data_IF_352201416512
#
_entry.id   IF_352201416512
#
_cell.length_a   1.000
_cell.length_b   1.000
_cell.length_c   1.000
_cell.angle_alpha   90.00
_cell.angle_beta   90.00
_cell.angle_gamma   90.00
#
_symmetry.space_group_name_H-M   'P 1'
#
loop_
_entity.id
_entity.type
_entity.pdbx_description
1 polymer ?
#
# COMPACT_ATOMS: atom_id res chain seq x y z
N UNK A 1 -40.47 1.28 19.01
CA UNK A 1 -39.05 0.30 19.39
C UNK A 1 -39.15 -1.09 18.21
N UNK A 2 -39.97 -1.40 17.70
CA UNK A 2 -39.67 -2.74 16.47
C UNK A 2 -39.38 -1.88 15.12
N UNK A 3 -39.56 -0.76 15.28
CA UNK A 3 -39.87 -0.06 13.70
C UNK A 3 -37.80 0.56 13.64
N UNK A 4 -37.43 0.97 14.78
CA UNK A 4 -36.12 1.23 14.96
C UNK A 4 -34.89 -0.02 14.71
N UNK A 5 -35.58 -1.13 15.16
CA UNK A 5 -34.70 -2.15 14.79
C UNK A 5 -34.45 -2.74 13.68
N UNK A 6 -35.93 -2.41 12.82
CA UNK A 6 -35.90 -3.21 11.70
C UNK A 6 -34.77 -2.12 10.38
N UNK A 7 -34.81 -0.48 10.87
CA UNK A 7 -34.34 0.68 10.36
C UNK A 7 -32.51 -0.13 10.38
N UNK A 8 -32.54 -0.18 11.88
CA UNK A 8 -31.16 -1.02 12.11
C UNK A 8 -30.69 -1.96 10.88
N UNK A 9 -31.39 -2.55 10.70
CA UNK A 9 -31.02 -3.77 10.23
C UNK A 9 -31.39 -3.93 8.61
N UNK A 10 -31.84 -2.69 8.22
CA UNK A 10 -31.80 -2.01 7.09
C UNK A 10 -30.23 -1.16 6.21
N UNK A 11 -29.51 -0.71 7.32
CA UNK A 11 -28.16 0.22 7.14
C UNK A 11 -27.15 -0.83 7.79
N UNK A 12 -26.67 -1.70 8.01
CA UNK A 12 -26.09 -2.65 8.52
C UNK A 12 -26.26 -3.89 7.83
N UNK A 13 -25.73 -4.06 6.59
CA UNK A 13 -25.08 -5.28 5.64
C UNK A 13 -24.38 -6.28 5.91
N UNK A 14 -23.77 -5.97 7.05
CA UNK A 14 -22.36 -7.22 7.57
C UNK A 14 -22.00 -7.06 8.40
N UNK A 15 -21.47 -7.85 9.60
CA UNK A 15 -20.30 -7.90 10.60
C UNK A 15 -18.74 -8.49 10.19
N UNK A 16 -17.91 -7.82 10.25
CA UNK A 16 -16.71 -8.60 9.49
C UNK A 16 -16.28 -8.41 11.22
N UNK A 17 -15.05 -9.47 11.22
CA UNK A 17 -14.40 -10.10 12.44
C UNK A 17 -12.82 -10.24 12.10
N UNK A 18 -12.13 -10.43 13.26
CA UNK A 18 -10.77 -10.43 12.88
C UNK A 18 -10.75 -11.13 14.70
N UNK A 19 -8.87 -11.07 14.76
CA UNK A 19 -8.37 -11.45 15.64
C UNK A 19 -6.96 -10.49 16.16
N UNK A 20 -6.48 -11.07 17.17
CA UNK A 20 -5.55 -10.05 17.34
C UNK A 20 -4.69 -10.76 18.19
N UNK A 21 -3.11 -10.31 17.88
CA UNK A 21 -1.98 -11.40 18.16
C UNK A 21 -2.00 -11.31 19.73
N UNK A 22 -2.13 -12.17 20.73
CA UNK A 22 -1.36 -11.73 21.91
C UNK A 22 0.29 -10.69 22.32
N UNK A 23 -0.08 -10.16 23.12
CA UNK A 23 1.37 -9.48 23.09
C UNK A 23 2.34 -9.73 24.25
N UNK A 24 3.57 -10.14 23.85
CA UNK A 24 4.52 -10.66 24.70
C UNK A 24 5.75 -9.72 25.31
N UNK A 25 6.40 -9.97 26.38
CA UNK A 25 7.47 -9.57 26.82
C UNK A 25 8.25 -9.72 26.52
N UNK A 26 9.12 -8.84 26.08
CA UNK A 26 10.61 -9.21 25.00
C UNK A 26 11.45 -9.55 26.14
N UNK A 27 11.85 -9.62 27.49
CA UNK A 27 12.89 -9.82 28.28
C UNK A 27 12.71 -11.09 28.61
N UNK A 28 11.02 -11.91 27.99
CA UNK A 28 10.76 -13.17 28.46
C UNK A 28 11.45 -14.20 27.16
N UNK A 29 11.85 -13.15 26.18
CA UNK A 29 11.61 -14.23 24.57
C UNK A 29 13.15 -14.57 24.64
N UNK A 30 13.41 -15.77 23.95
CA UNK A 30 14.86 -16.45 23.76
C UNK A 30 14.84 -15.96 22.15
N UNK A 31 15.71 -14.68 21.59
CA UNK A 31 16.19 -14.22 20.54
C UNK A 31 17.26 -15.21 19.63
N UNK A 32 17.95 -15.56 20.76
CA UNK A 32 19.24 -16.14 19.95
C UNK A 32 18.94 -17.37 19.30
N UNK A 33 17.47 -17.88 19.15
CA UNK A 33 17.54 -19.25 18.40
C UNK A 33 17.06 -18.72 17.32
N UNK A 34 16.22 -16.86 17.17
CA UNK A 34 15.27 -16.33 16.20
C UNK A 34 16.42 -15.76 15.19
N UNK A 35 15.83 -15.60 13.82
CA UNK A 35 16.41 -15.00 12.50
C UNK A 35 16.05 -13.70 12.88
N UNK A 36 16.78 -12.68 12.30
CA UNK A 36 16.75 -11.59 12.48
C UNK A 36 16.05 -11.07 10.98
N UNK A 37 15.30 -10.16 10.98
CA UNK A 37 14.61 -9.56 9.52
C UNK A 37 15.04 -7.86 9.74
N UNK A 38 15.85 -7.42 9.23
CA UNK A 38 15.99 -5.81 9.32
C UNK A 38 15.37 -4.80 8.09
N UNK A 39 15.13 -4.33 8.60
CA UNK A 39 14.34 -3.50 7.09
C UNK A 39 15.20 -3.49 5.56
N UNK A 40 14.69 -2.93 4.85
CA UNK A 40 15.31 -2.33 3.25
C UNK A 40 16.48 -1.62 3.54
N UNK A 41 17.33 -1.98 2.52
CA UNK A 41 18.81 -0.94 2.36
C UNK A 41 18.88 -0.58 0.85
N UNK A 42 18.71 0.67 0.66
CA UNK A 42 18.72 1.78 1.80
C UNK A 42 17.04 2.17 2.34
N UNK A 43 17.48 2.89 3.30
CA UNK A 43 15.81 3.03 4.16
C UNK A 43 15.12 3.47 3.33
N UNK A 44 14.21 3.35 2.88
CA UNK A 44 13.28 4.00 2.05
C UNK A 44 12.31 5.07 2.88
N UNK A 45 12.46 6.39 2.00
CA UNK A 45 11.75 7.60 2.21
C UNK A 45 10.34 8.18 1.84
N UNK A 46 9.38 7.52 2.40
CA UNK A 46 8.11 7.62 2.28
C UNK A 46 7.19 9.22 1.28
N UNK A 47 8.32 9.88 1.72
CA UNK A 47 7.67 11.21 1.28
C UNK A 47 9.05 11.82 0.22
N UNK A 48 8.24 12.52 -0.65
CA UNK A 48 8.98 12.98 -1.89
C UNK A 48 9.67 14.44 -1.03
N UNK A 49 9.70 14.57 0.18
CA UNK A 49 10.29 16.19 1.00
C UNK A 49 10.60 15.77 1.93
N UNK A 50 11.14 14.14 2.35
CA UNK A 50 11.89 13.38 3.33
C UNK A 50 12.89 13.30 2.71
N UNK A 51 13.86 13.10 4.10
CA UNK A 51 15.16 12.94 3.97
C UNK A 51 15.37 11.46 4.81
N UNK A 52 16.62 10.58 4.58
CA UNK A 52 16.91 9.56 5.54
C UNK A 52 16.99 9.66 6.68
N UNK A 53 17.69 11.33 7.07
CA UNK A 53 18.25 11.52 8.57
C UNK A 53 17.03 12.08 9.50
N UNK A 54 15.72 12.09 8.70
CA UNK A 54 15.14 12.22 9.70
C UNK A 54 13.94 10.87 10.47
N UNK A 55 14.71 10.07 9.57
CA UNK A 55 14.22 8.68 10.64
C UNK A 55 14.51 8.44 11.76
N UNK A 56 13.58 7.67 12.31
CA UNK A 56 14.06 7.09 13.52
C UNK A 56 15.08 6.24 13.79
N UNK A 57 15.68 6.03 15.00
CA UNK A 57 16.41 4.74 14.82
C UNK A 57 16.23 3.48 14.32
N UNK A 58 16.50 2.61 13.84
CA UNK A 58 15.95 1.69 13.12
C UNK A 58 16.27 -0.17 14.03
N UNK A 59 15.44 -0.49 13.99
CA UNK A 59 15.52 -1.97 14.67
C UNK A 59 14.78 -3.22 14.02
N UNK A 60 15.62 -4.06 13.80
CA UNK A 60 15.12 -5.44 13.69
C UNK A 60 13.75 -5.93 14.27
N UNK A 61 12.83 -6.65 13.13
CA UNK A 61 12.42 -7.81 13.64
C UNK A 61 12.54 -9.17 13.51
N UNK A 62 11.98 -10.28 13.69
CA UNK A 62 12.22 -11.63 14.28
C UNK A 62 11.78 -12.51 13.48
N UNK A 63 12.00 -13.67 12.55
CA UNK A 63 11.00 -14.22 12.65
C UNK A 63 11.23 -15.89 13.33
N UNK A 64 10.19 -16.39 13.94
CA UNK A 64 9.57 -17.76 13.97
C UNK A 64 8.42 -18.53 13.34
N UNK A 65 8.22 -19.73 13.67
CA UNK A 65 7.13 -20.46 13.03
C UNK A 65 6.42 -20.59 14.06
N UNK A 66 5.41 -21.59 13.40
CA UNK A 66 4.36 -22.33 14.60
C UNK A 66 5.17 -23.47 14.00
N UNK A 67 4.35 -25.26 14.97
CA UNK A 67 4.97 -26.31 14.28
C UNK A 67 3.55 -27.35 15.12
N UNK A 68 4.05 -28.61 14.43
CA UNK A 68 3.20 -29.47 14.33
C UNK A 68 2.32 -29.24 16.17
N UNK A 69 3.18 -29.17 17.05
CA UNK A 69 2.48 -29.07 18.35
C UNK A 69 1.79 -27.82 18.59
N UNK A 70 2.19 -26.91 18.22
CA UNK A 70 1.45 -25.53 18.25
C UNK A 70 0.05 -25.83 17.78
N UNK A 71 0.18 -26.20 16.47
CA UNK A 71 -1.52 -26.59 15.61
C UNK A 71 -1.94 -27.86 16.40
N UNK A 72 -1.99 -28.38 16.71
CA UNK A 72 -2.46 -29.40 17.67
C UNK A 72 -3.25 -28.77 19.26
N UNK A 73 -2.26 -28.19 19.47
CA UNK A 73 -2.78 -27.40 20.66
C UNK A 73 -4.03 -26.17 20.12
N UNK A 74 -3.91 -25.68 18.91
CA UNK A 74 -5.05 -24.37 18.20
C UNK A 74 -6.25 -25.49 18.05
N UNK A 75 -5.90 -27.20 17.12
CA UNK A 75 -6.91 -27.66 17.11
C UNK A 75 -8.01 -28.29 18.30
N UNK A 76 -7.11 -28.49 19.56
CA UNK A 76 -7.81 -28.87 20.39
C UNK A 76 -8.19 -27.56 21.43
N UNK A 77 -8.31 -26.60 20.81
CA UNK A 77 -9.23 -25.37 21.58
C UNK A 77 -10.03 -24.88 20.68
N UNK A 78 -10.71 -25.33 19.69
CA UNK A 78 -11.63 -24.58 18.16
C UNK A 78 -12.44 -24.80 18.91
N UNK A 79 -13.16 -25.63 19.87
CA UNK A 79 -14.74 -25.52 20.63
C UNK A 79 -15.17 -24.92 21.31
N UNK A 80 -14.03 -23.94 21.47
CA UNK A 80 -13.85 -23.12 22.80
C UNK A 80 -13.50 -21.27 22.20
N UNK A 81 -13.40 -21.70 20.75
CA UNK A 81 -12.84 -20.18 20.08
C UNK A 81 -14.29 -19.23 19.78
N UNK A 82 -14.54 -17.87 20.16
CA UNK A 82 -15.61 -17.10 20.01
C UNK A 82 -15.89 -16.87 18.23
N UNK A 83 -14.54 -16.89 17.49
CA UNK A 83 -14.36 -16.87 15.93
C UNK A 83 -15.30 -18.37 15.01
N UNK A 84 -15.21 -19.46 15.87
CA UNK A 84 -15.80 -20.47 15.63
C UNK A 84 -17.55 -21.18 16.04
N UNK A 85 -16.98 -20.67 16.98
CA UNK A 85 -18.80 -21.24 18.15
C UNK A 85 -19.90 -20.51 17.93
N UNK A 86 -19.90 -19.78 16.61
CA UNK A 86 -20.59 -18.70 16.36
C UNK A 86 -21.34 -17.79 17.21
N UNK A 87 -20.03 -17.61 18.01
CA UNK A 87 -20.49 -16.34 19.62
C UNK A 87 -21.00 -14.89 18.23
N UNK A 88 -19.68 -15.30 17.96
CA UNK A 88 -19.16 -13.42 16.99
C UNK A 88 -19.64 -14.05 15.58
N UNK A 89 -20.68 -13.47 14.79
CA UNK A 89 -20.78 -13.54 13.62
C UNK A 89 -20.49 -12.66 12.42
N UNK A 90 -19.76 -13.06 11.56
CA UNK A 90 -19.58 -12.32 10.61
C UNK A 90 -18.18 -12.79 9.43
N UNK A 91 -18.05 -11.86 8.26
CA UNK A 91 -16.68 -12.43 7.16
C UNK A 91 -15.79 -12.29 8.13
N UNK A 92 -14.42 -12.98 7.94
CA UNK A 92 -12.98 -12.41 8.46
C UNK A 92 -12.35 -12.15 7.22
N UNK A 93 -11.64 -11.55 7.37
CA UNK A 93 -10.24 -10.94 6.82
C UNK A 93 -9.63 -11.82 5.46
N UNK A 94 -9.76 -11.94 4.25
CA UNK A 94 -8.99 -12.71 3.36
C UNK A 94 -7.36 -13.25 3.82
N UNK A 95 -7.09 -11.58 4.24
CA UNK A 95 -5.43 -11.36 4.24
C UNK A 95 -4.65 -11.15 5.32
N UNK A 96 -5.82 -11.45 6.30
CA UNK A 96 -5.38 -11.48 8.06
C UNK A 96 -6.20 -12.57 8.55
N UNK A 97 -6.11 -13.54 8.07
CA UNK A 97 -6.84 -14.59 8.59
C UNK A 97 -6.31 -14.85 10.49
N UNK A 98 -6.49 -15.31 11.25
CA UNK A 98 -6.59 -15.92 12.41
C UNK A 98 -5.56 -16.99 12.97
N UNK A 99 -5.21 -17.49 13.62
CA UNK A 99 -4.05 -18.74 13.44
C UNK A 99 -5.05 -20.12 13.34
N UNK A 100 -6.02 -19.88 13.53
CA UNK A 100 -7.23 -20.66 13.55
C UNK A 100 -7.26 -21.22 11.88
N UNK A 101 -7.71 -20.17 11.60
CA UNK A 101 -8.38 -20.25 10.07
C UNK A 101 -6.97 -20.67 9.43
N UNK A 102 -5.51 -20.28 9.82
CA UNK A 102 -4.41 -20.92 9.21
C UNK A 102 -4.38 -22.34 8.57
N UNK A 103 -4.67 -23.07 10.27
CA UNK A 103 -4.21 -23.87 10.65
C UNK A 103 -5.35 -25.14 9.79
N UNK A 104 -6.23 -24.50 9.29
CA UNK A 104 -7.73 -25.51 8.96
C UNK A 104 -7.51 -24.93 8.04
N UNK A 105 -7.10 -24.13 7.05
CA UNK A 105 -7.81 -23.67 5.83
C UNK A 105 -6.04 -24.50 4.68
N UNK A 106 -5.07 -24.32 5.49
CA UNK A 106 -3.71 -24.58 4.94
C UNK A 106 -3.12 -25.83 5.62
N UNK A 107 -4.48 -27.11 5.84
CA UNK A 107 -3.71 -28.31 7.05
C UNK A 107 -2.84 -28.82 6.27
N UNK A 108 -2.11 -28.67 5.19
CA UNK A 108 -0.88 -29.25 4.40
C UNK A 108 0.69 -28.35 5.08
N UNK A 109 0.16 -27.70 5.85
CA UNK A 109 1.18 -26.78 6.26
C UNK A 109 1.88 -27.21 7.33
N UNK A 110 3.07 -28.02 7.74
CA UNK A 110 3.55 -27.81 8.65
C UNK A 110 3.49 -26.64 9.90
N UNK A 111 3.45 -25.74 9.38
CA UNK A 111 4.21 -24.78 9.82
C UNK A 111 4.04 -23.19 9.37
N UNK A 112 3.57 -22.18 10.42
CA UNK A 112 3.36 -20.89 9.06
C UNK A 112 4.23 -19.39 9.71
N UNK A 113 4.48 -18.69 9.37
CA UNK A 113 5.67 -17.71 10.05
C UNK A 113 4.97 -16.58 10.70
N UNK A 114 5.94 -16.17 11.76
CA UNK A 114 5.44 -15.40 12.35
C UNK A 114 6.54 -14.21 12.38
N UNK A 115 5.97 -12.90 12.63
CA UNK A 115 6.92 -12.12 12.68
C UNK A 115 7.03 -11.62 14.27
N UNK A 116 8.18 -11.56 14.60
CA UNK A 116 8.09 -10.44 15.88
C UNK A 116 8.13 -9.41 15.87
N UNK A 117 7.85 -8.53 15.94
CA UNK A 117 7.92 -6.89 15.41
C UNK A 117 7.84 -5.93 17.35
N UNK A 118 8.64 -5.51 17.26
CA UNK A 118 8.46 -4.47 18.65
C UNK A 118 7.37 -3.23 18.34
N UNK A 119 6.62 -3.15 19.31
CA UNK A 119 5.62 -2.04 19.32
C UNK A 119 6.15 -0.66 19.49
N UNK A 120 7.78 -0.46 19.86
CA UNK A 120 7.60 0.72 20.09
C UNK A 120 9.81 0.65 20.32
N UNK A 121 10.32 1.79 20.46
CA UNK A 121 11.82 1.78 20.10
C UNK A 121 11.85 1.72 22.20
N UNK A 122 11.01 2.10 22.68
CA UNK A 122 11.03 2.12 24.25
C UNK A 122 10.52 1.62 25.18
N UNK A 123 9.70 0.64 24.46
CA UNK A 123 8.79 -0.48 25.20
C UNK A 123 9.44 -2.02 25.16
N UNK A 124 8.76 -2.65 26.07
CA UNK A 124 9.25 -4.27 25.78
C UNK A 124 8.49 -5.46 25.46
N UNK A 125 7.23 -4.58 24.94
CA UNK A 125 6.35 -5.20 24.20
C UNK A 125 6.31 -5.36 22.74
N UNK A 126 5.87 -6.57 22.43
CA UNK A 126 6.38 -7.38 20.84
C UNK A 126 4.78 -7.73 20.61
N UNK A 127 4.77 -7.51 19.44
CA UNK A 127 3.77 -7.85 18.41
C UNK A 127 4.03 -8.91 17.53
N UNK A 128 3.99 -10.66 18.03
CA UNK A 128 3.68 -11.34 16.76
C UNK A 128 2.78 -11.72 16.03
N UNK A 129 3.44 -10.58 15.06
CA UNK A 129 2.37 -10.74 13.82
C UNK A 129 2.24 -12.31 12.90
N UNK A 130 1.14 -12.67 13.01
CA UNK A 130 0.64 -13.69 12.17
C UNK A 130 0.02 -15.09 13.12
N UNK A 131 -0.45 -15.04 14.30
CA UNK A 131 -1.06 -15.85 15.49
C UNK A 131 -1.98 -14.94 15.81
N UNK A 132 -2.93 -14.02 15.30
CA UNK A 132 -3.82 -13.78 16.26
C UNK A 132 -5.10 -14.62 16.05
N UNK A 133 -5.44 -14.49 17.14
CA UNK A 133 -6.39 -15.18 17.58
C UNK A 133 -7.73 -15.21 18.90
N UNK A 134 -8.41 -15.54 18.66
CA UNK A 134 -9.88 -15.46 20.00
C UNK A 134 -9.47 -16.76 20.31
N UNK A 135 -8.63 -17.53 20.89
CA UNK A 135 -8.87 -18.84 22.07
C UNK A 135 -8.62 -18.22 23.30
N UNK A 136 -8.89 -19.04 24.06
CA UNK A 136 -8.87 -18.82 25.05
C UNK A 136 -7.48 -18.48 25.94
N UNK A 137 -7.17 -18.00 27.17
CA UNK A 137 -6.24 -17.39 27.62
C UNK A 137 -5.34 -18.42 27.67
N UNK A 138 -5.79 -19.92 28.56
CA UNK A 138 -5.04 -21.26 28.97
C UNK A 138 -4.54 -21.55 27.87
N UNK A 139 -5.50 -21.93 26.52
CA UNK A 139 -4.87 -22.48 25.16
C UNK A 139 -3.74 -21.50 24.57
N UNK A 140 -3.77 -19.90 24.32
CA UNK A 140 -3.30 -18.53 24.07
C UNK A 140 -1.27 -18.81 25.10
N UNK A 141 -1.60 -19.43 26.26
CA UNK A 141 -0.57 -19.50 27.02
C UNK A 141 0.35 -20.91 26.41
N UNK A 142 -0.18 -22.40 25.94
CA UNK A 142 0.23 -23.11 25.74
C UNK A 142 0.82 -22.56 23.95
N UNK A 143 -0.37 -22.28 23.24
CA UNK A 143 0.45 -21.96 21.59
C UNK A 143 1.33 -21.42 21.60
N UNK A 144 1.28 -19.88 22.59
CA UNK A 144 2.63 -18.97 22.54
C UNK A 144 3.86 -19.56 22.97
N UNK A 145 3.92 -20.70 23.72
CA UNK A 145 5.22 -21.25 24.81
C UNK A 145 5.58 -22.68 23.87
N UNK A 146 4.75 -23.15 22.86
CA UNK A 146 4.90 -24.20 21.95
C UNK A 146 5.78 -24.10 20.64
N UNK A 147 5.93 -22.06 20.68
CA UNK A 147 6.84 -21.82 19.40
C UNK A 147 8.10 -21.49 20.01
N UNK A 148 9.17 -21.89 19.10
CA UNK A 148 10.35 -21.62 19.15
C UNK A 148 10.78 -20.29 19.59
N UNK A 149 11.67 -19.94 20.85
CA UNK A 149 11.86 -18.71 21.33
C UNK A 149 10.82 -18.21 22.52
N UNK A 150 9.54 -19.11 22.48
CA UNK A 150 8.71 -18.27 23.10
C UNK A 150 8.63 -19.66 24.25
N UNK A 151 9.42 -20.30 24.94
CA UNK A 151 9.19 -21.35 25.75
C UNK A 151 9.21 -20.44 27.26
N UNK A 152 9.17 -19.72 27.47
CA UNK A 152 9.24 -19.02 28.53
C UNK A 152 8.39 -17.39 28.65
N UNK A 153 7.60 -17.60 27.56
CA UNK A 153 6.98 -16.02 26.84
C UNK A 153 5.78 -15.52 28.04
N UNK A 154 5.94 -14.40 28.46
CA UNK A 154 5.23 -13.67 28.94
C UNK A 154 4.00 -13.20 28.15
N UNK A 155 2.61 -13.62 28.36
CA UNK A 155 1.83 -12.28 28.12
C UNK A 155 1.37 -11.56 28.14
N UNK A 156 1.53 -10.36 28.09
CA UNK A 156 1.10 -8.97 28.82
C UNK A 156 0.21 -8.67 28.61
N UNK A 157 -0.73 -8.92 26.94
CA UNK A 157 -2.03 -8.52 26.70
C UNK A 157 -2.53 -9.76 25.94
N UNK A 158 -3.71 -10.28 26.07
CA UNK A 158 -3.89 -11.59 25.41
C UNK A 158 -4.65 -11.29 24.39
N UNK A 159 -4.43 -11.93 22.91
CA UNK A 159 -5.24 -11.88 22.05
C UNK A 159 -6.63 -11.69 22.41
N UNK A 160 -7.67 -11.70 21.35
CA UNK A 160 -9.33 -11.33 21.13
C UNK A 160 -9.78 -11.08 19.86
N UNK A 161 -10.82 -12.13 20.09
CA UNK A 161 -11.92 -11.18 18.65
C UNK A 161 -12.32 -9.90 18.55
N UNK A 162 -12.62 -9.23 18.04
CA UNK A 162 -12.72 -7.98 17.11
C UNK A 162 -13.99 -8.34 16.04
N UNK A 163 -14.53 -7.87 16.38
CA UNK A 163 -16.04 -8.00 15.72
C UNK A 163 -16.74 -5.97 15.34
N UNK A 164 -16.67 -5.94 14.47
CA UNK A 164 -17.11 -4.23 13.58
C UNK A 164 -18.25 -4.43 12.82
N UNK A 165 -19.40 -3.08 13.05
CA UNK A 165 -20.67 -3.01 12.02
C UNK A 165 -19.97 -2.69 11.12
N UNK A 166 -20.24 -2.89 9.63
CA UNK A 166 -19.97 -1.54 8.65
C UNK A 166 -21.28 -1.41 7.72
N UNK A 167 -21.08 -0.68 7.13
CA UNK A 167 -21.90 0.26 6.29
C UNK A 167 -21.81 -0.36 4.06
N UNK A 168 -23.01 -0.58 3.78
CA UNK A 168 -22.97 -0.72 2.13
C UNK A 168 -22.09 0.29 1.44
N UNK A 169 -20.98 0.31 1.17
CA UNK A 169 -20.28 1.56 0.47
C UNK A 169 -21.44 1.45 -0.86
N UNK A 170 -22.05 0.99 -1.40
CA UNK A 170 -22.86 1.85 -2.72
C UNK A 170 -23.65 3.01 -1.98
N UNK A 171 -24.06 2.90 -1.25
CA UNK A 171 -25.47 3.88 0.05
C UNK A 171 -24.23 5.35 0.07
N UNK A 172 -22.92 5.49 -0.49
CA UNK A 172 -22.09 7.07 -0.63
C UNK A 172 -22.11 7.17 -1.70
N UNK A 173 -22.10 8.27 -2.16
CA UNK A 173 -21.78 9.16 -3.00
C UNK A 173 -19.99 9.19 -3.24
N UNK A 174 -19.51 9.58 -4.65
CA UNK A 174 -18.06 9.58 -4.82
C UNK A 174 -17.54 10.60 -3.82
N UNK A 175 -18.08 11.11 -3.26
CA UNK A 175 -17.32 12.04 -2.24
C UNK A 175 -17.42 11.20 -1.01
N UNK A 176 -17.92 10.17 -0.68
CA UNK A 176 -17.94 9.73 0.76
C UNK A 176 -19.17 10.27 1.32
N UNK A 177 -19.85 10.85 1.24
CA UNK A 177 -21.09 11.38 1.84
C UNK A 177 -21.90 10.20 1.42
N UNK A 178 -22.61 9.88 3.07
CA UNK A 178 -23.74 9.19 2.58
C UNK A 178 -24.87 9.89 1.58
N UNK A 179 -25.55 9.35 1.03
CA UNK A 179 -26.83 9.20 0.42
C UNK A 179 -28.30 9.59 1.36
N UNK A 180 -28.05 9.10 2.53
CA UNK A 180 -28.94 9.04 3.55
C UNK A 180 -29.22 10.39 4.48
N UNK A 181 -27.70 10.52 4.42
CA UNK A 181 -28.05 11.56 5.85
C UNK A 181 -26.70 12.77 5.23
N UNK A 182 -27.36 14.40 4.33
CA UNK A 182 -26.52 15.07 4.30
C UNK A 182 -25.50 15.40 5.07
N UNK A 183 -24.06 15.73 4.43
CA UNK A 183 -22.90 16.33 5.52
C UNK A 183 -22.01 15.34 6.19
N UNK A 184 -22.84 14.22 6.48
CA UNK A 184 -22.35 12.96 6.85
C UNK A 184 -21.47 12.12 6.23
N UNK A 185 -20.25 11.72 6.50
CA UNK A 185 -18.78 11.04 5.53
C UNK A 185 -18.35 9.92 6.16
N UNK A 186 -18.37 8.94 5.46
CA UNK A 186 -17.62 7.57 6.17
C UNK A 186 -16.23 7.60 5.65
N UNK A 187 -15.45 6.84 6.12
CA UNK A 187 -13.90 6.76 6.06
C UNK A 187 -13.53 5.50 6.58
N UNK A 188 -12.50 4.46 5.87
CA UNK A 188 -11.98 2.84 6.83
C UNK A 188 -13.04 2.14 7.26
N UNK A 189 -12.79 1.49 7.78
CA UNK A 189 -13.51 0.49 7.90
C UNK A 189 -14.91 0.21 8.15
N UNK A 190 -15.51 1.20 8.31
CA UNK A 190 -16.97 1.58 8.23
C UNK A 190 -17.46 0.91 6.49
N UNK A 191 -16.92 1.47 5.78
CA UNK A 191 -16.98 1.30 4.49
C UNK A 191 -16.34 -0.37 3.97
N UNK A 192 -16.30 -1.24 5.07
CA UNK A 192 -16.25 -2.83 4.31
C UNK A 192 -14.95 -3.08 4.03
N UNK A 193 -13.94 -1.86 4.26
CA UNK A 193 -12.63 -1.60 3.68
C UNK A 193 -11.31 -2.23 5.11
N UNK A 194 -10.64 -3.06 4.98
CA UNK A 194 -9.59 -3.11 6.02
C UNK A 194 -7.55 -3.28 5.18
N UNK A 195 -7.26 -2.23 6.08
CA UNK A 195 -5.79 -1.81 5.97
C UNK A 195 -5.62 -0.18 6.37
N UNK A 196 -4.59 -0.02 6.76
CA UNK A 196 -4.37 1.40 6.68
C UNK A 196 -4.10 2.20 5.84
N UNK A 197 -3.83 1.98 4.60
CA UNK A 197 -3.70 2.63 3.45
C UNK A 197 -5.09 2.94 2.69
N UNK A 198 -5.87 2.22 2.65
CA UNK A 198 -7.13 2.26 2.45
C UNK A 198 -7.95 3.23 3.62
N UNK A 199 -7.51 3.42 4.58
CA UNK A 199 -8.58 4.67 5.67
C UNK A 199 -7.73 5.75 5.38
N UNK A 200 -6.52 5.92 4.96
CA UNK A 200 -5.58 6.90 4.84
C UNK A 200 -5.96 7.72 3.37
N UNK A 201 -6.63 6.74 2.47
CA UNK A 201 -6.81 7.31 1.28
C UNK A 201 -8.41 8.30 1.45
N UNK A 202 -9.63 6.91 1.93
CA UNK A 202 -10.92 7.35 2.00
C UNK A 202 -10.28 8.99 3.37
N UNK A 203 -10.10 8.83 4.40
CA UNK A 203 -9.98 9.77 5.38
C UNK A 203 -9.94 11.44 4.55
N UNK A 204 -8.20 11.21 3.86
CA UNK A 204 -8.44 11.91 2.72
C UNK A 204 -9.03 12.88 2.13
N UNK A 205 -10.03 12.06 1.25
CA UNK A 205 -11.01 12.24 0.16
C UNK A 205 -12.32 12.70 0.88
N UNK A 206 -13.12 12.04 2.24
CA UNK A 206 -14.11 12.48 2.46
C UNK A 206 -13.33 14.04 3.73
N UNK A 207 -12.25 14.43 4.32
CA UNK A 207 -12.16 15.19 4.57
C UNK A 207 -11.85 16.50 3.76
N UNK A 208 -11.33 16.03 2.81
CA UNK A 208 -11.61 17.35 1.43
C UNK A 208 -12.61 17.39 1.07
N UNK A 209 -13.68 16.43 1.06
CA UNK A 209 -14.78 16.83 0.49
C UNK A 209 -15.82 17.93 1.67
N UNK A 210 -15.57 17.30 2.93
CA UNK A 210 -16.40 17.92 3.84
C UNK A 210 -15.92 19.13 3.62
N UNK A 211 -14.58 19.11 3.56
CA UNK A 211 -14.12 20.90 3.59
C UNK A 211 -15.00 21.80 2.57
N UNK A 212 -14.60 20.95 1.16
CA UNK A 212 -15.55 21.50 -0.04
C UNK A 212 -16.61 21.58 0.41
N UNK A 213 -17.40 20.72 0.91
CA UNK A 213 -18.74 21.08 0.81
C UNK A 213 -19.13 22.37 2.25
N UNK A 214 -18.40 22.60 2.82
CA UNK A 214 -18.26 23.81 3.85
C UNK A 214 -18.64 25.76 3.24
N UNK A 215 -17.46 25.01 1.96
CA UNK A 215 -16.98 26.21 1.24
C UNK A 215 -17.99 26.37 0.45
N UNK A 216 -18.95 25.74 -0.08
CA UNK A 216 -19.92 25.63 -1.20
C UNK A 216 -19.58 25.48 -2.91
N UNK A 217 -18.29 24.23 -2.61
CA UNK A 217 -17.50 24.02 -3.55
C UNK A 217 -17.99 22.68 -4.30
N UNK A 218 -17.65 22.28 -5.33
CA UNK A 218 -17.84 20.71 -6.05
C UNK A 218 -17.06 19.73 -5.62
N UNK A 219 -17.43 18.63 -4.99
CA UNK A 219 -16.70 17.52 -4.75
C UNK A 219 -15.68 16.99 -5.70
N UNK A 220 -14.74 16.68 -5.20
CA UNK A 220 -13.73 16.10 -5.93
C UNK A 220 -13.53 14.12 -5.70
N UNK A 221 -12.98 13.59 -6.53
CA UNK A 221 -12.90 12.76 -6.25
C UNK A 221 -12.00 12.24 -7.69
N UNK A 222 -10.94 11.66 -7.81
CA UNK A 222 -9.72 11.14 -8.13
C UNK A 222 -10.61 10.26 -9.28
N UNK A 223 -10.17 9.95 -10.61
CA UNK A 223 -10.79 8.57 -11.27
C UNK A 223 -9.74 7.86 -11.52
N UNK A 224 -10.35 6.63 -11.95
CA UNK A 224 -9.57 5.29 -11.89
C UNK A 224 -8.04 5.42 -12.66
N UNK A 225 -7.98 6.23 -13.38
CA UNK A 225 -6.62 6.28 -14.53
C UNK A 225 -6.00 7.75 -13.69
N UNK A 226 -6.44 8.16 -12.80
CA UNK A 226 -5.64 9.25 -12.13
C UNK A 226 -5.01 8.85 -10.33
N UNK A 227 -5.62 7.93 -9.92
CA UNK A 227 -5.20 7.64 -8.51
C UNK A 227 -5.95 6.24 -8.50
N UNK A 228 -4.67 5.35 -7.13
CA UNK A 228 -5.32 4.20 -6.55
C UNK A 228 -6.50 4.42 -5.81
N UNK A 229 -6.60 5.41 -4.98
CA UNK A 229 -7.77 6.20 -4.35
C UNK A 229 -9.17 6.26 -5.16
N UNK A 230 -9.08 6.22 -6.62
CA UNK A 230 -10.42 6.23 -7.54
C UNK A 230 -10.12 5.23 -8.01
N UNK A 231 -10.11 4.13 -8.00
CA UNK A 231 -10.07 2.55 -8.41
C UNK A 231 -10.68 2.13 -6.61
N UNK A 232 -10.32 2.63 -5.83
CA UNK A 232 -10.85 2.37 -4.36
C UNK A 232 -11.85 2.89 -4.38
N UNK A 233 -12.50 4.02 -4.51
CA UNK A 233 -13.67 4.49 -4.27
C UNK A 233 -14.31 3.78 -5.71
N UNK A 234 -14.11 4.15 -6.59
CA UNK A 234 -15.42 3.37 -7.77
C UNK A 234 -15.21 1.82 -7.60
N UNK A 235 -14.55 1.34 -6.83
CA UNK A 235 -14.74 -0.36 -6.53
C UNK A 235 -15.77 -0.69 -5.69
N UNK A 236 -15.63 0.46 -4.71
CA UNK A 236 -16.81 0.50 -3.22
C UNK A 236 -17.99 0.84 -3.41
N UNK A 237 -18.09 1.90 -4.32
CA UNK A 237 -19.57 2.48 -4.98
C UNK A 237 -19.87 1.78 -5.37
N UNK A 238 -19.12 1.48 -6.92
CA UNK A 238 -20.48 0.28 -8.02
C UNK A 238 -20.74 -0.76 -7.80
N UNK A 239 -19.59 -1.46 -7.08
CA UNK A 239 -19.80 -3.37 -6.99
C UNK A 239 -19.87 -3.78 -5.32
N UNK A 240 -19.52 -2.35 -4.55
CA UNK A 240 -19.56 -3.03 -3.55
C UNK A 240 -18.66 -3.99 -3.14
N UNK A 241 -19.28 -4.62 -1.62
CA UNK A 241 -18.04 -5.31 -1.41
C UNK A 241 -18.50 -6.56 -0.49
N UNK A 242 -18.77 -7.75 -0.33
CA UNK A 242 -18.90 -9.01 0.31
C UNK A 242 -18.32 -9.57 1.33
N UNK A 243 -16.90 -9.12 1.00
CA UNK A 243 -15.86 -9.43 1.80
C UNK A 243 -14.82 -8.62 2.53
N UNK A 244 -14.06 -8.44 3.16
CA UNK A 244 -13.53 -7.33 3.61
C UNK A 244 -12.28 -6.51 2.29
N UNK A 245 -12.45 -5.36 1.95
CA UNK A 245 -12.12 -5.08 1.06
C UNK A 245 -10.36 -4.82 1.52
N UNK A 246 -9.56 -4.72 0.12
CA UNK A 246 -8.16 -4.75 0.46
C UNK A 246 -7.41 -4.32 -1.20
N UNK A 247 -7.02 -3.47 -1.49
CA UNK A 247 -6.53 -2.84 -2.54
C UNK A 247 -5.47 -3.72 -2.85
N UNK A 248 -4.96 -4.30 -4.17
CA UNK A 248 -4.42 -4.70 -4.94
C UNK A 248 -3.93 -4.03 -6.30
N UNK A 249 -2.58 -4.25 -6.32
CA UNK A 249 -2.54 -3.65 -7.94
C UNK A 249 -3.47 -4.55 -9.19
N UNK A 250 -3.77 -6.00 -8.83
CA UNK A 250 -4.36 -6.39 -10.27
C UNK A 250 -6.03 -5.58 -10.34
N UNK A 251 -6.35 -4.61 -9.35
CA UNK A 251 -7.45 -4.06 -9.24
C UNK A 251 -7.73 -2.40 -10.31
N UNK A 252 -6.12 -1.91 -10.25
CA UNK A 252 -5.76 -1.09 -11.32
C UNK A 252 -5.76 -1.51 -12.50
N UNK A 253 -6.18 -1.18 -13.51
CA UNK A 253 -6.00 -1.42 -15.27
C UNK A 253 -5.27 -0.45 -15.73
N UNK A 254 -4.84 0.15 -14.89
CA UNK A 254 -3.88 1.37 -15.33
C UNK A 254 -2.24 1.64 -14.47
N UNK A 255 -1.77 0.46 -14.22
CA UNK A 255 -1.26 0.28 -13.40
C UNK A 255 0.31 0.91 -13.72
N UNK A 256 0.48 0.98 -14.65
CA UNK A 256 1.84 1.24 -15.66
C UNK A 256 1.89 2.67 -15.54
N UNK A 257 0.80 4.02 -15.40
CA UNK A 257 0.39 4.73 -15.12
C UNK A 257 0.64 5.33 -13.57
N UNK A 258 0.15 4.61 -13.07
CA UNK A 258 -0.46 4.14 -11.27
C UNK A 258 0.69 4.02 -10.57
N UNK A 259 2.28 4.96 -10.89
CA UNK A 259 3.69 4.06 -9.81
C UNK A 259 3.52 5.03 -8.84
N UNK A 260 4.31 4.82 -7.91
CA UNK A 260 5.05 5.08 -6.92
C UNK A 260 5.41 6.47 -7.35
N UNK A 261 6.58 6.31 -7.81
CA UNK A 261 7.68 7.31 -8.46
C UNK A 261 7.69 8.72 -8.57
N UNK A 262 5.87 8.22 -9.87
CA UNK A 262 5.14 9.79 -10.17
C UNK A 262 3.91 10.23 -9.60
N UNK A 263 3.72 9.52 -8.43
CA UNK A 263 2.37 10.00 -7.87
C UNK A 263 2.25 11.37 -7.54
N UNK A 264 3.60 12.15 -7.17
CA UNK A 264 3.67 13.61 -6.84
C UNK A 264 3.34 14.41 -8.40
N UNK A 265 4.02 14.36 -9.45
CA UNK A 265 3.58 14.74 -10.47
C UNK A 265 1.97 14.20 -11.18
N UNK A 266 1.07 13.30 -10.87
CA UNK A 266 -0.20 13.73 -10.70
C UNK A 266 -0.85 13.76 -10.23
N UNK A 267 -0.48 14.04 -8.76
CA UNK A 267 -1.86 14.72 -7.81
C UNK A 267 -1.19 15.63 -6.92
N UNK A 268 0.07 16.28 -6.95
CA UNK A 268 0.32 17.92 -6.08
C UNK A 268 -0.28 18.99 -6.83
N UNK A 269 -0.45 18.99 -8.09
CA UNK A 269 -1.11 20.36 -9.06
C UNK A 269 -2.69 20.22 -8.03
N UNK A 270 -3.34 18.97 -8.04
CA UNK A 270 -4.69 18.96 -7.97
C UNK A 270 -4.58 19.23 -6.34
N UNK A 271 -3.67 18.54 -5.80
CA UNK A 271 -3.78 18.73 -4.45
C UNK A 271 -3.09 20.16 -3.99
N UNK A 272 -2.40 20.94 -4.59
CA UNK A 272 -2.42 22.50 -4.65
C UNK A 272 -3.87 23.53 -4.89
N UNK A 273 -4.39 23.07 -5.90
CA UNK A 273 -5.52 23.95 -6.05
C UNK A 273 -6.85 23.59 -4.74
N UNK A 274 -6.72 22.26 -3.91
CA UNK A 274 -7.70 22.09 -3.05
C UNK A 274 -7.24 22.46 -1.79
N UNK A 275 -6.43 23.08 -1.37
CA UNK A 275 -5.37 23.98 -0.13
C UNK A 275 -4.37 22.68 0.57
N UNK A 276 -4.59 21.67 -0.24
CA UNK A 276 -3.97 20.57 0.46
C UNK A 276 -2.30 20.75 0.75
N UNK A 277 -1.52 21.34 -0.39
CA UNK A 277 -0.33 21.25 -0.43
C UNK A 277 0.10 23.09 -0.52
N UNK A 278 1.34 23.18 0.90
CA UNK A 278 1.47 24.41 1.12
C UNK A 278 2.89 24.69 0.15
N UNK A 279 2.94 26.40 0.73
CA UNK A 279 4.07 26.41 -0.55
C UNK A 279 5.36 26.05 -0.27
N UNK A 280 6.07 25.22 0.68
CA UNK A 280 7.14 24.86 0.70
C UNK A 280 7.18 23.64 -0.12
N UNK A 281 6.07 22.64 -0.18
CA UNK A 281 6.26 21.46 -0.76
C UNK A 281 5.66 22.05 -2.10
N UNK A 282 5.14 23.31 -2.67
CA UNK A 282 4.56 23.19 -4.23
C UNK A 282 6.11 24.06 -4.67
N UNK A 283 6.36 24.51 -4.42
CA UNK A 283 7.91 25.16 -4.61
C UNK A 283 8.99 23.55 -5.08
N UNK A 284 9.31 23.01 -4.33
CA UNK A 284 9.73 21.74 -4.53
C UNK A 284 9.80 21.09 -5.37
N UNK A 285 8.26 20.73 -5.29
CA UNK A 285 8.01 20.03 -6.64
C UNK A 285 7.49 21.18 -8.24
N UNK A 286 7.58 22.34 -8.02
CA UNK A 286 8.15 23.02 -9.04
C UNK A 286 9.58 22.65 -9.65
N UNK A 287 10.64 22.90 -8.69
CA UNK A 287 11.68 22.91 -9.19
C UNK A 287 12.29 21.23 -9.72
N UNK A 288 11.31 20.22 -9.22
CA UNK A 288 11.80 19.29 -9.13
C UNK A 288 11.03 18.71 -10.57
N UNK A 289 10.18 19.19 -10.97
CA UNK A 289 9.79 19.59 -12.30
C UNK A 289 10.07 19.70 -13.53
N UNK A 290 10.82 21.12 -13.13
CA UNK A 290 12.01 21.98 -13.81
C UNK A 290 12.97 21.06 -14.17
N UNK A 291 13.60 20.32 -13.26
CA UNK A 291 14.81 19.73 -13.36
C UNK A 291 14.63 18.51 -14.40
N UNK A 292 13.67 17.84 -14.19
CA UNK A 292 12.77 16.91 -15.37
C UNK A 292 13.05 16.91 -16.46
N UNK A 293 12.21 17.94 -16.90
CA UNK A 293 11.74 19.03 -17.75
C UNK A 293 13.28 18.91 -18.53
N UNK A 294 14.08 19.68 -17.91
CA UNK A 294 15.12 20.34 -18.24
C UNK A 294 16.06 19.41 -18.83
N UNK A 295 16.56 18.26 -18.11
CA UNK A 295 17.00 16.76 -18.04
C UNK A 295 16.68 16.01 -19.43
N UNK A 296 15.42 15.85 -19.38
CA UNK A 296 14.67 15.08 -20.76
C UNK A 296 15.18 16.19 -21.99
N UNK A 297 14.66 17.47 -21.77
CA UNK A 297 14.92 17.98 -22.76
C UNK A 297 16.49 17.99 -23.43
N UNK A 298 17.70 17.95 -22.45
CA UNK A 298 18.97 17.79 -22.80
C UNK A 298 19.47 16.61 -23.33
N UNK A 299 18.56 15.25 -22.70
CA UNK A 299 18.78 14.08 -23.40
C UNK A 299 18.56 14.07 -24.66
N UNK A 300 17.19 14.44 -25.10
CA UNK A 300 16.70 14.44 -26.38
C UNK A 300 17.54 15.39 -27.42
N UNK A 301 18.17 16.53 -26.95
CA UNK A 301 19.01 17.37 -27.85
C UNK A 301 20.27 16.82 -27.84
N UNK A 302 20.76 15.99 -27.15
CA UNK A 302 22.26 15.72 -27.26
C UNK A 302 22.14 14.18 -28.26
N UNK A 303 23.08 14.59 -29.24
CA UNK A 303 22.70 13.59 -30.65
C UNK A 303 24.08 12.42 -30.33
N UNK A 304 24.34 11.25 -30.17
CA UNK A 304 25.37 10.68 -30.68
C UNK A 304 25.59 9.84 -31.98
N UNK A 305 26.42 10.27 -32.75
CA UNK A 305 27.18 10.20 -34.06
C UNK A 305 27.73 8.74 -33.96
N UNK A 306 27.61 8.22 -34.58
CA UNK A 306 28.37 6.37 -35.39
C UNK A 306 30.10 7.29 -34.97
N UNK A 307 31.02 5.94 -34.79
CA UNK A 307 32.50 6.51 -34.76
C UNK A 307 32.73 7.44 -34.02
N UNK A 308 32.24 7.76 -33.10
CA UNK A 308 32.73 9.06 -32.02
C UNK A 308 33.10 8.26 -30.76
N UNK A 309 34.25 8.96 -29.91
CA UNK A 309 34.79 8.09 -28.60
C UNK A 309 33.51 8.24 -27.85
N UNK A 310 32.27 8.69 -27.76
CA UNK A 310 31.09 8.41 -26.85
C UNK A 310 30.25 7.44 -27.73
N UNK A 311 30.16 7.25 -28.73
CA UNK A 311 29.66 6.23 -29.26
C UNK A 311 30.59 4.49 -28.95
N UNK A 312 31.67 4.59 -28.77
CA UNK A 312 32.31 3.59 -28.70
C UNK A 312 32.17 3.39 -27.45
N UNK A 313 32.23 4.56 -26.10
CA UNK A 313 32.30 3.96 -25.13
C UNK A 313 30.83 3.76 -24.25
N UNK A 314 29.86 3.79 -25.16
CA UNK A 314 28.54 3.84 -25.02
C UNK A 314 28.30 2.58 -25.36
N UNK A 315 28.61 1.93 -26.38
CA UNK A 315 28.74 0.82 -27.16
C UNK A 315 29.37 -0.91 -26.32
N UNK A 316 29.99 0.08 -25.21
CA UNK A 316 30.43 -0.95 -24.32
C UNK A 316 29.69 -1.64 -23.48
N UNK A 317 28.78 -0.83 -23.30
CA UNK A 317 27.38 -1.02 -22.38
C UNK A 317 26.20 -2.19 -23.21
N UNK A 318 26.57 -1.91 -24.80
CA UNK A 318 25.28 -2.27 -25.47
C UNK A 318 25.86 -3.64 -26.49
N UNK A 319 25.75 -4.55 -26.45
CA UNK A 319 25.95 -5.85 -27.30
C UNK A 319 25.97 -5.66 -28.75
N UNK A 320 25.80 -4.42 -28.97
CA UNK A 320 25.52 -3.50 -30.47
C UNK A 320 26.30 -2.60 -30.84
N UNK A 321 27.04 -2.45 -31.84
CA UNK A 321 27.74 -1.13 -32.51
C UNK A 321 26.92 0.22 -32.52
N UNK A 322 26.49 0.92 -32.47
CA UNK A 322 25.86 2.30 -32.59
C UNK A 322 26.20 2.33 -33.79
N UNK A 323 25.00 2.11 -35.27
CA UNK A 323 25.08 2.19 -36.58
C UNK A 323 24.51 3.76 -37.10
N UNK A 324 23.75 4.22 -36.39
CA UNK A 324 22.71 5.50 -36.74
C UNK A 324 22.76 5.94 -35.76
N UNK A 325 22.57 7.67 -36.04
CA UNK A 325 22.83 8.26 -35.23
C UNK A 325 20.93 8.34 -33.98
N UNK A 326 21.69 8.56 -32.87
CA UNK A 326 20.36 8.28 -31.53
C UNK A 326 20.85 9.46 -30.99
N UNK A 327 19.65 10.11 -30.21
CA UNK A 327 19.76 10.64 -29.38
C UNK A 327 20.14 10.19 -27.90
N UNK A 328 20.68 10.77 -26.92
CA UNK A 328 21.06 10.20 -25.87
C UNK A 328 19.40 9.69 -24.72
N UNK A 329 18.06 10.46 -25.45
CA UNK A 329 17.17 9.64 -24.87
C UNK A 329 16.46 8.46 -25.24
N UNK A 330 16.47 8.15 -26.55
CA UNK A 330 16.40 7.00 -27.17
C UNK A 330 17.56 6.09 -26.91
N UNK A 331 18.45 6.33 -26.66
CA UNK A 331 19.58 5.44 -26.02
C UNK A 331 19.04 4.60 -24.72
N UNK A 332 18.73 5.94 -23.83
CA UNK A 332 18.48 5.56 -22.34
C UNK A 332 16.77 4.43 -22.64
N UNK A 333 16.28 4.34 -23.79
CA UNK A 333 14.85 3.50 -23.78
C UNK A 333 15.71 1.98 -23.39
N UNK A 334 16.70 1.95 -23.87
CA UNK A 334 17.54 0.48 -23.83
C UNK A 334 17.49 0.13 -22.34
N UNK A 335 17.61 -1.26 -22.01
CA UNK A 335 17.54 -2.00 -20.91
C UNK A 335 19.10 -1.37 -20.18
N UNK A 336 19.96 -2.06 -21.74
CA UNK A 336 21.54 -2.09 -20.57
C UNK A 336 22.21 -0.75 -20.23
N UNK A 337 21.36 0.06 -21.06
CA UNK A 337 21.85 1.63 -20.41
C UNK A 337 20.72 2.18 -19.12
N UNK A 338 21.38 2.80 -18.43
CA UNK A 338 20.54 3.65 -17.33
C UNK A 338 21.57 5.10 -17.53
N UNK A 339 20.92 6.03 -16.55
CA UNK A 339 20.77 7.26 -16.26
C UNK A 339 22.41 7.67 -15.80
N UNK A 340 22.54 6.94 -14.62
CA UNK A 340 24.13 6.75 -14.57
C UNK A 340 24.81 6.77 -15.34
N UNK A 341 25.04 5.89 -16.24
CA UNK A 341 26.05 5.43 -17.44
C UNK A 341 26.07 6.80 -18.66
N UNK A 342 25.32 7.35 -18.58
CA UNK A 342 24.94 8.63 -19.77
C UNK A 342 25.86 9.74 -18.73
N UNK A 343 25.31 9.71 -17.77
CA UNK A 343 25.72 10.81 -16.75
C UNK A 343 27.40 10.68 -16.37
N UNK A 344 27.94 9.61 -16.16
CA UNK A 344 29.39 9.18 -16.50
C UNK A 344 30.23 9.81 -17.51
N UNK A 345 29.65 9.56 -18.30
CA UNK A 345 29.91 9.45 -19.90
C UNK A 345 29.86 11.22 -20.33
N UNK A 346 28.82 11.71 -19.91
CA UNK A 346 28.54 13.55 -19.97
C UNK A 346 28.73 13.94 -18.70
N UNK A 347 29.62 15.03 -18.37
CA UNK A 347 29.58 14.67 -17.11
C UNK A 347 29.90 16.47 -16.67
N UNK A 348 29.33 17.24 -17.49
CA UNK A 348 29.36 18.53 -17.29
C UNK A 348 27.69 19.18 -17.21
N UNK A 349 26.81 18.61 -17.33
CA UNK A 349 25.76 19.00 -16.56
C UNK A 349 24.77 17.81 -16.08
N UNK A 350 25.37 17.18 -15.21
CA UNK A 350 24.74 15.43 -14.15
C UNK A 350 23.59 15.89 -13.27
N UNK A 351 22.78 16.25 -13.71
CA UNK A 351 21.60 15.87 -12.68
C UNK A 351 21.92 15.17 -10.89
N UNK A 352 20.80 15.71 -10.41
CA UNK A 352 20.61 14.75 -9.09
C UNK A 352 20.16 13.55 -9.52
N UNK A 353 20.91 12.67 -8.71
CA UNK A 353 20.40 11.09 -9.17
C UNK A 353 18.85 10.42 -9.60
N UNK A 354 17.96 11.41 -8.43
CA UNK A 354 16.65 11.55 -8.15
C UNK A 354 16.27 11.71 -9.27
N UNK A 355 16.36 12.77 -9.93
CA UNK A 355 16.07 13.20 -11.11
C UNK A 355 16.44 12.38 -12.30
N UNK A 356 17.55 11.83 -12.55
CA UNK A 356 17.95 11.28 -13.44
C UNK A 356 17.24 10.01 -12.96
N UNK A 357 17.46 9.29 -12.11
CA UNK A 357 16.19 8.07 -12.17
C UNK A 357 14.69 8.12 -12.60
N UNK A 358 14.10 9.47 -12.30
CA UNK A 358 12.52 9.50 -13.08
C UNK A 358 12.97 9.79 -14.43
N UNK A 359 13.70 10.49 -14.89
CA UNK A 359 13.91 10.80 -15.84
C UNK A 359 13.93 9.50 -17.34
N UNK A 360 14.81 8.22 -16.56
CA UNK A 360 15.54 6.82 -16.89
C UNK A 360 13.95 6.19 -16.86
N UNK A 361 13.22 6.34 -15.62
CA UNK A 361 12.41 5.68 -15.86
C UNK A 361 10.84 6.40 -16.66
N UNK A 362 10.86 7.36 -16.89
CA UNK A 362 9.86 8.04 -17.73
C UNK A 362 10.28 7.33 -19.04
N UNK A 363 11.32 7.77 -19.85
CA UNK A 363 12.07 7.00 -20.94
C UNK A 363 11.87 5.56 -21.19
N UNK A 364 12.18 4.61 -20.60
CA UNK A 364 12.24 3.27 -20.05
C UNK A 364 10.40 2.93 -20.68
N UNK A 365 9.34 3.31 -19.74
CA UNK A 365 8.07 3.38 -20.02
C UNK A 365 7.19 4.34 -20.99
N UNK A 366 8.12 5.01 -21.82
CA UNK A 366 7.48 5.69 -22.81
C UNK A 366 6.71 5.17 -23.26
N UNK A 367 6.87 4.30 -24.25
CA UNK A 367 6.37 3.32 -25.21
C UNK A 367 4.85 2.62 -24.87
N UNK A 368 4.79 2.33 -23.32
CA UNK A 368 3.82 2.20 -22.71
C UNK A 368 2.59 2.51 -22.09
N UNK A 369 3.41 3.83 -21.78
CA UNK A 369 2.59 4.87 -21.55
C UNK A 369 1.72 5.59 -22.34
N UNK A 370 2.30 5.91 -23.58
CA UNK A 370 1.70 6.24 -24.52
C UNK A 370 0.25 5.54 -24.74
N UNK A 371 0.78 4.29 -25.38
CA UNK A 371 -0.66 3.49 -25.62
C UNK A 371 -1.36 3.46 -24.52
N UNK A 372 -1.51 3.12 -23.28
CA UNK A 372 -1.76 3.70 -21.88
C UNK A 372 -3.17 4.37 -22.55
N UNK A 373 -2.50 5.47 -22.28
CA UNK A 373 -2.76 7.10 -22.49
C UNK A 373 -4.06 6.70 -23.91
N UNK A 374 -3.70 6.54 -25.09
CA UNK A 374 -4.54 5.98 -26.08
C UNK A 374 -6.16 5.39 -25.88
N UNK A 375 -5.53 3.81 -25.15
CA UNK A 375 -6.62 3.21 -24.80
C UNK A 375 -7.59 4.41 -23.79
N UNK A 376 -7.29 4.78 -22.76
CA UNK A 376 -7.79 6.04 -21.91
C UNK A 376 -8.85 6.90 -22.79
N UNK A 377 -7.79 7.56 -23.33
CA UNK A 377 -8.36 8.42 -24.17
C UNK A 377 -9.72 7.64 -25.05
N UNK A 378 -9.61 6.90 -25.67
CA UNK A 378 -10.82 6.09 -26.43
C UNK A 378 -12.33 5.69 -25.42
N UNK A 379 -11.83 5.19 -24.24
CA UNK A 379 -12.45 4.88 -23.19
C UNK A 379 -13.40 6.03 -23.44
N UNK A 380 -12.92 7.26 -22.51
CA UNK A 380 -13.55 8.46 -22.07
C UNK A 380 -14.66 8.99 -23.26
N UNK A 381 -14.00 8.70 -24.32
CA UNK A 381 -14.94 9.38 -25.72
C UNK A 381 -16.01 8.34 -25.52
N UNK A 382 -16.05 7.31 -25.24
CA UNK A 382 -17.31 6.41 -25.36
C UNK A 382 -18.52 6.11 -24.03
N UNK A 383 -17.56 6.66 -23.03
CA UNK A 383 -18.33 7.04 -22.28
C UNK A 383 -19.42 8.25 -21.66
N UNK A 384 -19.63 9.02 -22.71
CA UNK A 384 -20.01 10.07 -22.87
C UNK A 384 -21.51 9.60 -24.19
N UNK A 385 -21.36 8.38 -24.82
CA UNK A 385 -21.67 7.77 -26.36
C UNK A 385 -23.43 7.94 -25.50
N UNK A 386 -24.86 7.98 -25.67
CA UNK A 386 -26.14 7.35 -25.02
C UNK A 386 -26.48 6.38 -25.44
N UNK A 387 -26.73 5.56 -24.62
CA UNK A 387 -27.43 4.11 -24.86
C UNK A 387 -28.13 4.01 -25.36
#
# INVERSE_FOLDING_TARGET
>A
PRHFRRQRQMCIRDRLKTGTPPRIDARSVDFTSLKEQWGDQPEPVMSYIGRIEQHPRQTCCWITYTNTTTHEIIKGGMDRSPLYTGVIDGVGPRYCPSIEDKVIRFADKDQHQIFIEPEGLDTYELYPNGISTSLPFDVQIKLVRSINGFKNAHITRPGYAIEYDYFNPQDLKYSLETKSIEGLFFAGQINGTTGYEEAAAQGLLAGTNAALKVKDKDYWCPTRDKAYMGVLVDDLISMGTNEPYRMFTSRAEYRLLLREDNADARLTETGRELGLVDDKRWRQFCEKQEAIASETQRLKNTWVQPNTDLSEKLGLHIDKKITHEYSLFDLLKRPELNHKIIGDLTPKDKPDAVIGQQVEIDAKYSGYISRQKNDIDRLHRHENTPI
#
